data_IF_817625593122
#
_entry.id   IF_817625593122
#
_cell.length_a   1.000
_cell.length_b   1.000
_cell.length_c   1.000
_cell.angle_alpha   90.00
_cell.angle_beta   90.00
_cell.angle_gamma   90.00
#
_symmetry.space_group_name_H-M   'P 1'
#
loop_
_entity.id
_entity.type
_entity.pdbx_description
1 polymer ?
#
# COMPACT_ATOMS: atom_id res chain seq x y z
N UNK A 1 5.13 22.52 11.50
CA UNK A 1 4.21 21.71 10.99
C UNK A 1 4.91 20.60 11.13
N UNK A 2 4.17 19.41 11.94
CA UNK A 2 4.35 18.19 11.66
C UNK A 2 2.73 17.55 10.59
N UNK A 3 3.83 16.54 9.98
CA UNK A 3 2.72 16.08 9.07
C UNK A 3 2.49 14.18 9.02
N UNK A 4 1.40 13.54 9.13
CA UNK A 4 1.30 12.27 9.86
C UNK A 4 0.40 11.46 8.75
N UNK A 5 0.99 9.93 8.67
CA UNK A 5 0.45 8.96 8.04
C UNK A 5 0.04 8.15 8.87
N UNK A 6 -0.91 7.77 10.36
CA UNK A 6 -1.00 6.74 11.27
C UNK A 6 -1.68 5.36 10.55
N UNK A 7 -0.77 4.78 9.61
CA UNK A 7 -1.25 3.42 9.37
C UNK A 7 -1.15 2.11 10.47
N UNK A 8 -1.65 1.38 10.48
CA UNK A 8 -1.99 0.04 11.65
C UNK A 8 -0.64 -0.73 11.67
N UNK A 9 0.50 -1.30 10.82
CA UNK A 9 1.74 -1.96 11.07
C UNK A 9 2.90 -0.40 11.15
N UNK A 10 2.17 0.70 10.29
CA UNK A 10 3.65 1.56 10.52
C UNK A 10 3.04 2.88 10.39
N UNK A 11 3.48 3.97 11.10
CA UNK A 11 3.34 5.38 11.00
C UNK A 11 4.60 6.45 10.10
N UNK A 12 4.18 7.37 9.11
CA UNK A 12 4.77 8.02 8.85
C UNK A 12 4.94 9.27 8.91
N UNK A 13 6.39 9.77 9.05
CA UNK A 13 6.25 11.41 9.42
C UNK A 13 6.41 11.93 9.12
N UNK A 14 6.51 13.64 8.70
CA UNK A 14 6.86 14.26 8.10
C UNK A 14 7.48 15.90 8.77
N UNK A 15 8.67 16.84 9.33
CA UNK A 15 8.63 17.56 9.80
C UNK A 15 9.09 18.84 9.02
N UNK A 16 7.61 19.39 8.32
CA UNK A 16 8.17 20.77 7.43
C UNK A 16 9.15 21.95 8.62
N UNK A 17 8.91 22.21 9.36
CA UNK A 17 10.06 23.12 10.19
C UNK A 17 11.55 22.33 10.01
N UNK A 18 11.85 21.10 9.98
CA UNK A 18 13.33 20.74 9.46
C UNK A 18 13.40 20.17 7.92
N UNK A 19 13.62 21.33 7.41
CA UNK A 19 13.75 21.36 5.52
C UNK A 19 14.81 20.52 5.25
N UNK A 20 14.89 19.40 4.83
CA UNK A 20 16.35 18.35 4.83
C UNK A 20 16.54 17.29 5.28
N UNK A 21 15.29 17.04 6.63
CA UNK A 21 14.84 15.99 7.36
C UNK A 21 13.90 15.19 6.22
N UNK A 22 13.91 13.78 5.55
CA UNK A 22 13.05 13.58 4.89
C UNK A 22 12.23 12.75 5.83
N UNK A 23 11.33 12.22 5.44
CA UNK A 23 9.87 11.38 6.20
C UNK A 23 10.44 10.06 7.09
N UNK A 24 10.32 9.88 8.33
CA UNK A 24 10.61 8.85 9.00
C UNK A 24 9.47 8.21 9.10
N UNK A 25 10.19 7.00 9.34
CA UNK A 25 9.11 5.44 9.30
C UNK A 25 9.45 4.98 10.91
N UNK A 26 8.23 4.69 11.38
CA UNK A 26 7.81 4.15 12.75
C UNK A 26 6.84 3.29 12.94
N UNK A 27 7.09 1.97 13.40
CA UNK A 27 6.29 0.37 13.79
C UNK A 27 5.09 1.34 14.77
N UNK A 28 3.78 0.86 13.99
CA UNK A 28 2.36 1.34 15.00
C UNK A 28 2.83 1.32 16.59
N UNK A 29 3.21 -0.03 16.61
CA UNK A 29 3.45 -0.22 18.42
C UNK A 29 3.49 0.53 19.03
N UNK A 30 5.04 1.39 18.44
CA UNK A 30 5.83 2.06 19.28
C UNK A 30 5.85 3.96 19.36
N UNK A 31 4.38 4.03 18.76
CA UNK A 31 3.61 5.07 19.16
C UNK A 31 3.30 5.63 20.11
N UNK A 32 3.98 6.78 21.14
CA UNK A 32 3.28 7.45 22.11
C UNK A 32 1.80 7.48 22.13
N UNK A 33 1.27 7.74 22.85
CA UNK A 33 -0.30 7.67 22.95
C UNK A 33 -0.45 8.88 23.37
N UNK A 34 0.60 9.41 23.95
CA UNK A 34 -0.16 11.43 24.16
C UNK A 34 0.57 12.18 22.35
N UNK A 35 1.64 10.98 21.67
CA UNK A 35 2.28 12.36 20.66
C UNK A 35 0.55 13.05 19.90
N UNK A 36 0.91 13.96 19.15
CA UNK A 36 -0.04 14.90 18.47
C UNK A 36 0.79 15.43 17.68
N UNK A 37 0.16 15.91 16.25
CA UNK A 37 0.64 16.61 15.60
C UNK A 37 -0.19 17.57 14.74
N UNK A 38 -0.19 18.16 13.87
CA UNK A 38 -0.45 19.34 13.38
C UNK A 38 -2.04 18.61 11.80
N UNK A 39 -1.19 17.96 11.24
CA UNK A 39 -2.03 16.87 10.05
C UNK A 39 -1.92 16.12 10.21
N UNK A 40 -3.05 14.96 10.06
CA UNK A 40 -2.94 13.30 9.99
C UNK A 40 -3.57 13.05 8.87
N UNK A 41 -3.27 11.94 8.05
CA UNK A 41 -4.35 10.78 7.78
C UNK A 41 -3.85 9.47 8.41
N UNK A 42 -4.51 8.57 7.88
CA UNK A 42 -4.14 6.93 7.65
C UNK A 42 -5.25 6.60 8.85
N UNK A 43 -5.13 5.25 8.85
CA UNK A 43 -6.37 4.86 9.99
C UNK A 43 -6.87 5.22 11.14
N UNK A 44 -5.35 5.65 11.95
CA UNK A 44 -5.18 6.06 13.11
C UNK A 44 -5.20 7.75 13.68
N UNK A 45 -5.33 8.47 12.20
CA UNK A 45 -4.96 9.50 12.23
C UNK A 45 -5.40 10.77 13.22
N UNK A 46 -7.03 10.61 13.06
CA UNK A 46 -8.33 11.39 13.98
C UNK A 46 -8.04 11.29 15.56
N UNK A 47 -6.95 10.02 15.90
CA UNK A 47 -6.71 9.99 17.19
C UNK A 47 -5.44 11.41 17.60
N UNK A 48 -4.37 11.50 16.56
CA UNK A 48 -3.39 11.90 17.13
C UNK A 48 -3.13 13.45 16.94
N UNK A 49 -4.07 14.09 15.46
CA UNK A 49 -3.87 14.96 14.96
C UNK A 49 -5.25 16.11 15.56
N UNK A 50 -4.26 17.61 15.22
CA UNK A 50 -5.21 18.53 15.16
C UNK A 50 -5.98 19.10 14.07
N UNK A 51 -5.35 18.37 12.80
CA UNK A 51 -6.57 18.38 11.85
C UNK A 51 -6.50 16.78 10.98
N UNK A 52 -7.35 16.56 10.58
CA UNK A 52 -7.97 15.21 9.89
C UNK A 52 -7.83 15.66 8.40
N UNK A 53 -7.71 14.60 7.37
CA UNK A 53 -7.59 14.64 6.09
C UNK A 53 -7.98 12.68 5.56
N UNK A 54 -8.84 12.87 4.95
CA UNK A 54 -9.40 11.39 4.51
C UNK A 54 -7.63 10.87 3.75
N UNK A 55 -7.97 9.51 3.68
CA UNK A 55 -6.90 8.72 3.38
C UNK A 55 -6.88 8.93 1.71
N UNK A 56 -8.03 8.71 0.97
CA UNK A 56 -8.38 9.18 -0.48
C UNK A 56 -8.24 10.34 -0.84
N UNK A 57 -8.17 11.32 -0.05
CA UNK A 57 -8.20 12.57 -0.29
C UNK A 57 -6.46 12.86 -0.03
N UNK A 58 -5.74 12.18 0.91
CA UNK A 58 -4.23 12.60 0.85
C UNK A 58 -3.79 11.68 -0.35
N UNK A 59 -4.23 10.63 -1.05
CA UNK A 59 -3.97 9.68 -2.11
C UNK A 59 -3.94 10.23 -3.29
N UNK A 60 -5.56 11.11 -3.24
CA UNK A 60 -5.30 11.94 -5.07
C UNK A 60 -4.09 13.16 -4.29
N UNK A 61 -4.11 13.66 -3.65
CA UNK A 61 -3.27 15.07 -3.70
C UNK A 61 -2.11 14.58 -4.00
N UNK A 62 -1.56 13.60 -3.08
CA UNK A 62 -0.41 12.98 -3.22
C UNK A 62 0.11 12.97 -4.48
N UNK A 63 -0.72 12.10 -5.34
CA UNK A 63 -0.93 11.94 -6.97
C UNK A 63 -0.48 12.87 -7.57
N UNK A 64 -1.40 14.15 -7.82
CA UNK A 64 -0.84 15.34 -8.03
C UNK A 64 0.08 15.91 -7.76
N UNK A 65 0.70 15.54 -7.13
CA UNK A 65 2.08 15.95 -6.53
C UNK A 65 3.57 14.87 -7.70
N UNK A 66 3.01 13.77 -7.55
CA UNK A 66 4.31 12.86 -7.94
C UNK A 66 3.72 12.54 -9.08
N UNK A 67 2.81 12.42 -9.84
CA UNK A 67 3.07 11.71 -11.30
C UNK A 67 2.25 13.24 -12.34
N UNK A 68 3.22 13.38 -13.16
CA UNK A 68 3.28 13.95 -13.98
C UNK A 68 2.44 13.78 -15.83
N UNK A 69 1.22 13.39 -15.53
CA UNK A 69 0.59 12.67 -15.93
C UNK A 69 -0.88 13.32 -16.15
N UNK A 70 -2.01 13.50 -17.06
CA UNK A 70 -3.39 13.93 -16.53
C UNK A 70 -4.01 12.56 -16.66
N UNK A 71 -3.92 11.72 -17.39
CA UNK A 71 -4.14 10.46 -17.21
C UNK A 71 -3.78 9.21 -16.75
N UNK A 72 -4.09 8.57 -15.69
CA UNK A 72 -3.43 7.38 -14.68
C UNK A 72 -4.30 6.86 -13.23
N UNK A 73 -4.04 5.81 -12.91
CA UNK A 73 -4.20 4.98 -11.95
C UNK A 73 -3.57 4.84 -11.18
N UNK A 74 -3.65 5.42 -9.96
CA UNK A 74 -2.52 4.74 -8.66
C UNK A 74 -3.36 4.28 -7.63
N UNK A 75 -2.63 3.49 -6.98
CA UNK A 75 -3.27 2.14 -6.41
C UNK A 75 -2.24 1.89 -5.33
N UNK A 76 -2.91 2.60 -3.91
CA UNK A 76 -2.32 2.73 -2.63
C UNK A 76 -2.62 1.06 -1.96
N UNK A 77 -1.48 0.06 -1.71
CA UNK A 77 -1.56 -1.24 -1.27
C UNK A 77 -1.31 -1.14 0.49
N UNK A 78 -2.19 -0.96 1.24
CA UNK A 78 -1.81 -1.02 2.85
C UNK A 78 -1.60 -2.33 3.41
N UNK A 79 -1.20 -2.17 5.02
CA UNK A 79 -1.39 -3.42 5.34
C UNK A 79 -2.78 -4.37 5.45
N UNK A 80 -4.06 -3.22 5.32
CA UNK A 80 -4.96 -4.22 5.54
C UNK A 80 -6.15 -4.02 4.52
N UNK A 81 -5.61 -2.70 3.93
CA UNK A 81 -6.67 -1.76 2.90
C UNK A 81 -6.51 -1.58 1.43
N UNK A 82 -7.05 -1.86 0.39
CA UNK A 82 -6.08 -1.50 -0.76
C UNK A 82 -7.26 -0.25 -0.82
N UNK A 83 -6.73 1.18 -1.84
CA UNK A 83 -7.24 2.06 -2.41
C UNK A 83 -6.69 2.57 -3.82
N UNK A 84 -7.95 2.92 -4.73
CA UNK A 84 -7.13 3.19 -5.65
C UNK A 84 -7.69 4.73 -6.40
N UNK A 85 -7.10 5.82 -7.00
CA UNK A 85 -8.01 6.76 -7.52
C UNK A 85 -7.20 6.55 -8.89
N UNK A 86 -8.43 7.17 -10.11
CA UNK A 86 -8.14 6.96 -11.13
C UNK A 86 -8.72 8.64 -11.57
N UNK A 87 -7.54 8.91 -12.71
CA UNK A 87 -7.45 10.49 -13.24
C UNK A 87 -7.56 10.35 -14.81
N UNK A 88 -8.40 11.15 -15.38
CA UNK A 88 -8.70 12.05 -16.72
C UNK A 88 -8.41 13.07 -16.92
N UNK A 89 -8.10 13.02 -18.09
CA UNK A 89 -7.78 14.63 -18.34
C UNK A 89 -7.88 15.69 -17.49
N UNK A 90 -6.82 15.10 -16.08
CA UNK A 90 -6.49 16.14 -15.31
C UNK A 90 -7.47 15.90 -14.10
N UNK A 91 -8.80 15.89 -13.88
CA UNK A 91 -9.54 15.38 -13.39
C UNK A 91 -9.76 13.83 -12.75
N UNK A 92 -10.24 13.68 -11.15
CA UNK A 92 -10.39 12.91 -10.22
C UNK A 92 -11.50 11.85 -10.80
N UNK A 93 -11.68 10.88 -11.79
CA UNK A 93 -12.46 10.18 -12.70
C UNK A 93 -13.22 9.07 -11.75
N UNK A 94 -12.50 8.48 -11.09
CA UNK A 94 -13.18 7.14 -10.11
C UNK A 94 -12.15 7.14 -9.17
N UNK A 95 -12.74 6.71 -7.96
CA UNK A 95 -12.06 6.21 -6.90
C UNK A 95 -12.86 4.75 -5.88
N UNK A 96 -11.43 4.21 -5.37
CA UNK A 96 -12.48 3.23 -4.88
C UNK A 96 -11.67 2.68 -4.11
N UNK A 97 -12.35 2.04 -2.19
CA UNK A 97 -11.37 2.23 -1.41
C UNK A 97 -12.21 0.61 -0.53
N UNK A 98 -11.80 -0.30 -0.34
CA UNK A 98 -11.56 -1.82 0.37
C UNK A 98 -11.36 -1.85 1.90
N UNK A 99 -12.41 -1.67 2.55
CA UNK A 99 -11.66 -0.91 3.98
C UNK A 99 -11.25 -2.39 5.16
N UNK A 100 -12.12 -3.84 4.63
CA UNK A 100 -12.29 -4.46 5.29
C UNK A 100 -11.99 -6.04 5.33
N UNK A 101 -10.75 -6.24 4.56
CA UNK A 101 -10.52 -7.66 4.22
C UNK A 101 -8.86 -7.85 4.44
N UNK A 102 -8.33 -6.76 5.19
CA UNK A 102 -6.88 -7.27 5.61
C UNK A 102 -6.33 -8.88 5.05
N UNK A 103 -6.83 -9.62 5.32
CA UNK A 103 -6.04 -11.16 5.00
C UNK A 103 -5.73 -11.05 3.73
N UNK A 104 -6.25 -10.22 2.79
CA UNK A 104 -5.52 -10.38 1.56
C UNK A 104 -4.71 -9.32 1.36
N UNK A 105 -3.65 -8.69 1.79
CA UNK A 105 -3.60 -7.66 1.77
C UNK A 105 -2.11 -7.65 2.43
N UNK A 106 -1.24 -6.44 2.60
CA UNK A 106 0.26 -6.53 3.08
C UNK A 106 0.65 -7.27 4.66
N UNK A 107 -0.17 -7.21 5.38
CA UNK A 107 0.11 -7.64 6.56
C UNK A 107 0.11 -9.43 6.04
N UNK A 108 -0.44 -9.64 5.22
CA UNK A 108 -0.80 -11.46 5.49
C UNK A 108 1.16 -11.91 4.17
N UNK A 109 0.96 -11.02 3.41
CA UNK A 109 2.26 -10.89 2.70
C UNK A 109 3.58 -11.30 3.79
N UNK A 110 3.49 -10.30 4.34
CA UNK A 110 4.49 -9.94 5.36
C UNK A 110 4.32 -11.22 6.73
N UNK A 111 3.40 -11.65 6.99
CA UNK A 111 3.34 -12.78 7.80
C UNK A 111 3.67 -13.76 6.95
N UNK A 112 3.28 -14.27 6.33
CA UNK A 112 4.05 -15.46 5.13
C UNK A 112 5.30 -15.31 4.92
N UNK A 113 6.15 -14.42 4.84
CA UNK A 113 7.74 -14.20 4.74
C UNK A 113 8.39 -15.02 6.17
N UNK A 114 7.78 -14.11 6.84
CA UNK A 114 8.45 -14.25 8.42
C UNK A 114 7.99 -15.85 9.03
N UNK A 115 6.78 -16.31 8.52
CA UNK A 115 6.56 -17.86 8.69
C UNK A 115 7.48 -18.72 8.13
N UNK A 116 7.56 -18.35 6.66
CA UNK A 116 8.33 -19.59 6.26
C UNK A 116 9.84 -19.24 6.30
N UNK A 117 10.35 -18.43 6.45
CA UNK A 117 11.62 -17.50 6.82
C UNK A 117 12.20 -17.21 4.80
N UNK A 118 11.18 -16.62 4.28
CA UNK A 118 11.49 -16.68 2.86
C UNK A 118 12.15 -14.69 2.43
N UNK A 119 12.73 -15.07 1.63
CA UNK A 119 13.70 -13.54 0.78
C UNK A 119 12.62 -13.19 -0.51
N UNK A 120 11.54 -12.49 -0.49
CA UNK A 120 11.09 -12.39 -1.09
C UNK A 120 11.41 -11.43 -2.61
N UNK A 121 12.81 -10.73 -2.24
CA UNK A 121 13.34 -10.09 -3.72
C UNK A 121 14.26 -11.40 -4.18
N UNK A 122 14.00 -12.94 -3.81
CA UNK A 122 14.67 -13.99 -4.18
C UNK A 122 14.06 -15.05 -5.24
N UNK A 123 12.72 -14.65 -4.82
CA UNK A 123 11.39 -15.59 -5.23
C UNK A 123 11.31 -15.00 -6.41
N UNK A 124 11.33 -16.14 -7.52
CA UNK A 124 10.49 -15.65 -9.08
C UNK A 124 9.16 -15.64 -8.90
N UNK A 125 8.90 -14.54 -9.98
CA UNK A 125 7.37 -14.55 -10.06
C UNK A 125 6.50 -16.20 -10.80
N UNK A 126 5.87 -16.80 -9.97
CA UNK A 126 5.88 -18.36 -10.48
C UNK A 126 4.92 -17.91 -11.80
N UNK A 127 4.61 -19.02 -12.96
CA UNK A 127 3.32 -19.10 -13.51
C UNK A 127 2.14 -19.49 -13.06
N UNK A 128 1.80 -19.83 -12.27
CA UNK A 128 0.56 -20.14 -12.06
C UNK A 128 0.65 -19.26 -10.92
N UNK A 129 -0.71 -19.94 -10.66
CA UNK A 129 -1.42 -18.35 -9.22
C UNK A 129 -2.53 -19.08 -8.45
N UNK A 130 -2.69 -18.61 -7.06
CA UNK A 130 -4.21 -19.63 -6.58
C UNK A 130 -4.76 -18.37 -6.95
N UNK A 131 -6.28 -18.96 -7.04
CA UNK A 131 -7.18 -17.86 -7.02
C UNK A 131 -7.81 -17.72 -5.26
N UNK A 132 -7.06 -16.42 -4.75
CA UNK A 132 -7.17 -15.67 -3.80
C UNK A 132 -8.81 -15.13 -3.50
N UNK A 133 -9.78 -15.57 -3.25
CA UNK A 133 -10.98 -14.97 -2.83
C UNK A 133 -10.56 -13.91 -1.48
N UNK A 134 -10.43 -14.80 -0.29
CA UNK A 134 -9.88 -14.50 0.57
C UNK A 134 -8.86 -14.76 1.20
N UNK A 135 -7.79 -13.71 1.81
CA UNK A 135 -6.28 -14.54 2.41
C UNK A 135 -6.45 -15.45 3.21
N UNK A 136 -7.65 -16.08 4.00
CA UNK A 136 -7.28 -17.06 4.90
C UNK A 136 -7.48 -18.63 4.11
N UNK A 137 -8.32 -18.27 3.38
CA UNK A 137 -8.92 -19.00 2.71
C UNK A 137 -7.48 -19.12 1.04
N UNK A 138 -7.08 -18.22 1.22
CA UNK A 138 -5.92 -18.69 -0.14
C UNK A 138 -4.77 -19.04 0.55
N UNK A 139 -4.35 -19.03 2.18
CA UNK A 139 -3.23 -19.76 2.65
C UNK A 139 -3.95 -21.43 3.11
N UNK A 140 -4.91 -22.02 2.80
CA UNK A 140 -5.37 -23.20 2.96
C UNK A 140 -4.82 -23.58 1.52
N UNK A 141 -4.79 -23.25 0.49
CA UNK A 141 -4.00 -23.32 -1.05
C UNK A 141 -2.85 -23.64 -0.78
N UNK A 142 -1.90 -23.02 0.01
CA UNK A 142 -0.65 -23.08 0.26
C UNK A 142 -0.31 -24.38 1.45
N UNK A 143 -1.22 -24.61 2.26
CA UNK A 143 -1.18 -25.96 2.68
C UNK A 143 -1.32 -27.37 1.88
N UNK A 144 -2.65 -27.16 1.09
CA UNK A 144 -2.54 -27.71 0.82
C UNK A 144 -1.33 -28.33 -0.45
N UNK A 145 -0.76 -27.09 -1.16
CA UNK A 145 -0.04 -27.41 -1.90
C UNK A 145 1.21 -27.85 -1.41
N UNK A 146 1.77 -27.73 -0.40
CA UNK A 146 2.90 -28.00 0.57
C UNK A 146 2.93 -29.21 0.59
N UNK A 147 1.33 -29.93 1.13
CA UNK A 147 1.26 -31.29 1.30
C UNK A 147 0.82 -32.63 0.03
N UNK A 148 0.52 -31.53 -1.06
CA UNK A 148 1.13 -32.30 -2.22
C UNK A 148 2.60 -32.61 -2.57
N UNK A 149 3.58 -31.54 -2.06
CA UNK A 149 4.59 -31.98 -2.33
C UNK A 149 5.35 -30.39 -3.35
N UNK A 150 4.83 -29.67 -3.32
CA UNK A 150 5.26 -28.12 -3.96
C UNK A 150 5.90 -27.44 -2.96
N UNK A 151 6.95 -26.89 -3.07
CA UNK A 151 7.86 -26.04 -1.72
C UNK A 151 6.90 -24.76 -0.96
N UNK A 152 7.06 -24.40 -0.18
CA UNK A 152 6.81 -23.34 0.58
C UNK A 152 6.96 -22.35 -0.36
N UNK A 153 8.45 -22.23 -0.52
CA UNK A 153 8.66 -20.87 -1.65
C UNK A 153 7.49 -20.92 -2.80
N UNK A 154 7.69 -21.58 -3.51
CA UNK A 154 6.76 -21.64 -4.93
C UNK A 154 5.25 -21.08 -4.25
N UNK A 155 4.99 -22.10 -3.41
CA UNK A 155 3.50 -21.99 -3.27
C UNK A 155 2.79 -20.91 -2.41
N UNK A 156 3.34 -19.77 -1.78
CA UNK A 156 3.78 -18.57 -1.01
C UNK A 156 3.69 -18.00 -1.90
N UNK A 157 4.70 -17.97 -3.33
CA UNK A 157 4.83 -17.27 -4.25
C UNK A 157 3.71 -17.25 -5.45
N UNK A 158 2.74 -18.09 -5.67
CA UNK A 158 1.55 -18.40 -6.17
C UNK A 158 0.17 -17.42 -5.44
N UNK A 159 0.10 -17.41 -4.55
CA UNK A 159 -0.29 -16.81 -3.60
C UNK A 159 -0.67 -15.42 -3.22
N UNK A 160 0.75 -14.55 -3.23
CA UNK A 160 1.18 -13.54 -3.58
C UNK A 160 1.12 -12.98 -4.78
N UNK A 161 1.60 -13.02 -6.00
CA UNK A 161 1.15 -13.41 -7.26
C UNK A 161 -0.77 -12.94 -7.46
N UNK A 162 -1.60 -14.10 -6.66
CA UNK A 162 -2.76 -14.23 -6.73
C UNK A 162 -3.46 -13.26 -6.21
N UNK A 163 -3.07 -12.38 -5.13
CA UNK A 163 -3.16 -11.10 -4.02
C UNK A 163 -2.86 -10.03 -5.58
N UNK A 164 -1.94 -9.58 -5.79
CA UNK A 164 -1.18 -8.50 -7.22
C UNK A 164 -2.58 -8.63 -7.49
N UNK A 165 -2.82 -9.60 -8.55
CA UNK A 165 -3.97 -10.06 -9.77
C UNK A 165 -5.42 -9.34 -8.91
N UNK A 166 -5.78 -9.76 -7.72
CA UNK A 166 -6.59 -8.68 -7.51
C UNK A 166 -6.58 -7.82 -7.41
N UNK A 167 -5.84 -7.17 -6.47
CA UNK A 167 -5.29 -5.50 -6.60
C UNK A 167 -5.31 -5.28 -8.31
N UNK A 168 -4.91 -5.75 -9.15
CA UNK A 168 -4.73 -4.97 -10.21
C UNK A 168 -6.35 -5.33 -11.33
N UNK A 169 -7.25 -6.28 -10.81
CA UNK A 169 -8.63 -6.05 -11.19
C UNK A 169 -9.14 -5.14 -10.19
N UNK A 170 -8.99 -4.74 -9.26
CA UNK A 170 -9.53 -3.61 -7.82
C UNK A 170 -9.19 -2.36 -8.54
N UNK A 171 -7.96 -2.14 -9.27
CA UNK A 171 -7.80 -1.34 -9.77
C UNK A 171 -8.44 -0.62 -11.29
N UNK A 172 -8.81 -1.75 -11.80
CA UNK A 172 -10.01 -1.57 -13.22
C UNK A 172 -8.76 -1.95 -14.45
N UNK A 173 -7.87 -2.77 -14.01
CA UNK A 173 -6.83 -3.52 -14.91
C UNK A 173 -6.40 -2.66 -16.56
N UNK A 174 -5.74 -1.29 -15.43
CA UNK A 174 -5.01 -0.37 -16.69
C UNK A 174 -3.62 -0.94 -17.15
N UNK A 175 -3.64 0.18 -18.33
CA UNK A 175 -2.51 -0.69 -18.94
C UNK A 175 -1.36 -0.16 -18.38
N UNK A 176 -1.21 1.04 -17.65
CA UNK A 176 -0.16 1.91 -16.67
C UNK A 176 -0.85 1.87 -15.37
N UNK A 177 0.07 0.97 -14.21
CA UNK A 177 0.10 1.66 -12.58
C UNK A 177 0.72 1.98 -11.87
N UNK A 178 0.64 3.09 -11.16
CA UNK A 178 1.14 3.26 -10.07
C UNK A 178 1.18 2.86 -8.85
N UNK A 179 2.04 2.48 -8.22
CA UNK A 179 1.85 1.91 -6.65
C UNK A 179 2.18 3.17 -5.88
N UNK A 180 1.78 2.52 -4.64
CA UNK A 180 1.64 3.87 -2.62
C UNK A 180 1.56 2.21 -2.05
N UNK A 181 2.57 3.05 -0.85
CA UNK A 181 2.11 1.85 -0.03
C UNK A 181 3.41 0.85 0.25
N UNK A 182 3.63 -0.10 1.48
CA UNK A 182 4.55 -0.46 1.92
C UNK A 182 5.00 -1.86 0.74
N UNK A 183 3.92 -2.19 -0.04
CA UNK A 183 4.18 -3.68 -1.10
C UNK A 183 5.09 -2.87 -2.06
N UNK A 184 5.26 -1.80 -2.22
CA UNK A 184 6.19 -1.19 -3.23
C UNK A 184 7.48 -1.68 -3.04
N UNK A 185 8.21 -2.03 -2.26
CA UNK A 185 9.59 -2.57 -1.94
C UNK A 185 9.30 -4.33 -1.76
N UNK A 186 8.23 -5.03 -2.44
CA UNK A 186 8.21 -6.06 -2.75
C UNK A 186 8.56 -6.66 -3.70
N UNK A 187 9.70 -7.20 -4.46
CA UNK A 187 9.45 -7.64 -6.01
C UNK A 187 9.03 -8.69 -6.18
N UNK A 188 8.77 -9.61 -5.30
CA UNK A 188 7.83 -10.98 -5.90
C UNK A 188 6.29 -9.94 -6.27
N UNK A 189 5.94 -9.03 -5.26
CA UNK A 189 4.65 -8.65 -5.45
C UNK A 189 4.10 -7.64 -6.71
N UNK A 190 5.56 -6.79 -6.78
CA UNK A 190 5.44 -5.28 -8.10
C UNK A 190 5.85 -6.22 -8.91
N UNK A 191 6.42 -7.50 -9.44
CA UNK A 191 6.93 -7.75 -10.82
C UNK A 191 5.54 -9.01 -11.15
N UNK A 192 4.85 -9.26 -10.07
CA UNK A 192 3.28 -10.24 -10.39
C UNK A 192 2.04 -9.33 -11.21
N UNK A 193 2.35 -8.08 -11.02
CA UNK A 193 1.54 -7.28 -11.84
C UNK A 193 1.54 -7.56 -13.65
N UNK A 194 0.31 -8.06 -14.34
CA UNK A 194 0.59 -8.19 -15.98
C UNK A 194 0.31 -6.64 -16.77
N UNK A 195 1.08 -5.20 -15.80
CA UNK A 195 0.81 -4.37 -16.36
C UNK A 195 2.35 -3.34 -16.61
N UNK A 196 2.58 -2.43 -16.79
CA UNK A 196 3.77 -1.40 -16.85
C UNK A 196 2.90 -0.49 -15.27
N UNK A 197 4.07 -1.41 -14.32
CA UNK A 197 4.23 -1.11 -13.08
C UNK A 197 5.09 0.01 -13.22
N UNK A 198 4.41 1.79 -11.80
CA UNK A 198 5.60 2.26 -11.87
C UNK A 198 4.97 2.02 -10.19
N UNK A 199 6.17 1.98 -9.10
CA UNK A 199 6.73 2.10 -7.70
C UNK A 199 6.40 3.97 -7.45
N UNK A 200 6.09 4.07 -6.59
CA UNK A 200 6.22 5.58 -6.39
C UNK A 200 6.63 5.47 -4.42
N UNK A 201 6.44 4.77 -3.95
CA UNK A 201 6.80 4.18 -2.64
C UNK A 201 6.15 4.50 -1.29
N UNK A 202 6.15 4.77 -0.44
CA UNK A 202 5.38 4.81 0.85
C UNK A 202 4.85 5.73 1.34
N UNK A 203 5.37 6.88 0.87
CA UNK A 203 5.17 8.22 1.07
C UNK A 203 4.27 9.32 0.77
N UNK A 204 3.63 8.34 -0.63
CA UNK A 204 2.26 9.35 -1.35
C UNK A 204 1.60 10.11 -0.41
N UNK A 205 0.78 9.42 0.55
CA UNK A 205 0.28 10.08 1.37
C UNK A 205 0.08 11.65 2.59
N UNK A 206 1.66 11.11 2.73
CA UNK A 206 2.56 12.56 3.29
C UNK A 206 2.71 13.58 2.14
N UNK A 207 2.68 13.00 0.74
CA UNK A 207 3.23 14.03 -0.21
C UNK A 207 1.56 15.03 -0.41
N UNK A 208 0.72 14.27 -0.49
CA UNK A 208 -0.65 14.66 -0.24
C UNK A 208 -1.43 15.35 0.52
N UNK A 209 -0.27 15.29 2.25
CA UNK A 209 -0.42 15.93 3.63
C UNK A 209 0.09 17.51 2.73
N UNK A 210 1.37 17.39 2.25
CA UNK A 210 2.22 18.39 2.27
C UNK A 210 1.70 19.21 1.39
N UNK A 211 1.38 18.74 0.35
CA UNK A 211 0.33 20.17 -0.49
C UNK A 211 -0.60 20.84 0.04
N UNK A 212 -1.82 20.11 0.49
CA UNK A 212 -2.58 20.13 1.37
C UNK A 212 -2.06 21.32 2.53
N UNK A 213 -1.06 21.48 2.96
CA UNK A 213 -0.61 22.38 4.27
C UNK A 213 -0.41 23.12 3.60
N UNK A 214 0.51 23.55 2.19
CA UNK A 214 0.61 24.67 1.37
C UNK A 214 -0.71 25.29 1.28
N UNK A 215 -1.81 24.73 0.63
CA UNK A 215 -2.85 25.37 0.10
C UNK A 215 -3.79 26.03 1.17
N UNK A 216 -3.81 25.36 2.16
CA UNK A 216 -4.25 25.38 3.55
C UNK A 216 -3.69 26.94 4.74
N UNK A 217 -2.56 26.16 4.88
CA UNK A 217 -1.77 26.54 6.19
C UNK A 217 -0.93 27.55 5.95
#
# INVERSE_FOLDING_TARGET
MILADFGTSYCKFLDLSSPGKGPVLTPTKDIPRDLRVDLATGHNGKRFSEHYVNELTALARGGEELIDEDEYVLLDCGSRDIKFVAYRNGELADMGWNVECGASMGFTIELLERYYNLDYDQLPVPDRTFSVTCGVLGMSHIFDAVSSGISEAESVARFVKGIALNAFRFAGLPDTLYLSGGLCDNKLFTQSFPCRLVPLGRFVLLKGLEKIAEERF
#
